data_IF_983417671971
#
_entry.id   IF_983417671971
#
_cell.length_a   1.000
_cell.length_b   1.000
_cell.length_c   1.000
_cell.angle_alpha   90.00
_cell.angle_beta   90.00
_cell.angle_gamma   90.00
#
_symmetry.space_group_name_H-M   'P 1'
#
loop_
_entity.id
_entity.type
_entity.pdbx_description
1 polymer ?
#
# COMPACT_ATOMS: atom_id res chain seq x y z
N UNK A 1 -13.91 -31.40 5.91
CA UNK A 1 -14.00 -30.60 5.36
C UNK A 1 -13.02 -29.85 4.57
N UNK A 2 -12.40 -29.77 3.96
CA UNK A 2 -11.27 -28.96 3.21
C UNK A 2 -11.56 -27.48 3.80
N UNK A 3 -10.69 -26.88 4.30
CA UNK A 3 -10.47 -25.21 4.49
C UNK A 3 -10.33 -24.48 3.00
N UNK A 4 -10.85 -24.23 2.37
CA UNK A 4 -10.04 -23.26 0.67
C UNK A 4 -8.88 -22.51 1.13
N UNK A 5 -7.56 -22.80 0.53
CA UNK A 5 -6.61 -22.44 0.56
C UNK A 5 -6.76 -21.19 -0.03
N UNK A 6 -6.15 -20.17 1.14
CA UNK A 6 -5.44 -18.65 0.76
C UNK A 6 -5.42 -18.41 -0.61
N UNK A 7 -6.71 -17.68 -0.69
CA UNK A 7 -5.99 -16.41 -2.10
C UNK A 7 -5.73 -14.81 -1.04
N UNK A 8 -4.15 -15.01 -2.10
CA UNK A 8 -4.05 -13.09 -1.08
C UNK A 8 -5.04 -12.26 -2.12
N UNK A 9 -6.07 -11.23 -1.55
CA UNK A 9 -6.80 -10.45 -1.75
C UNK A 9 -6.27 -9.36 -2.75
N UNK A 10 -5.16 -9.28 -3.06
CA UNK A 10 -3.92 -8.91 -4.31
C UNK A 10 -3.84 -9.32 -5.41
N UNK A 11 -5.17 -9.96 -5.71
CA UNK A 11 -5.36 -10.83 -6.81
C UNK A 11 -6.39 -10.28 -7.53
N UNK A 12 -7.05 -9.66 -6.52
CA UNK A 12 -8.87 -9.08 -6.90
C UNK A 12 -8.54 -7.79 -8.49
N UNK A 13 -8.68 -8.27 -9.48
CA UNK A 13 -8.18 -7.74 -10.79
C UNK A 13 -9.57 -6.39 -10.74
N UNK A 14 -8.64 -5.21 -11.60
CA UNK A 14 -8.57 -4.10 -11.39
C UNK A 14 -10.16 -3.82 -12.63
N UNK A 15 -10.73 -5.02 -13.05
CA UNK A 15 -11.89 -4.69 -14.47
C UNK A 15 -13.30 -4.70 -14.02
N UNK A 16 -13.50 -4.72 -12.70
CA UNK A 16 -14.81 -3.98 -12.67
C UNK A 16 -14.93 -3.30 -11.49
N UNK A 17 -14.74 -1.91 -11.66
CA UNK A 17 -15.13 -0.76 -10.52
C UNK A 17 -16.72 -1.50 -9.92
N UNK A 18 -16.21 -2.38 -9.54
CA UNK A 18 -17.68 -2.84 -8.98
C UNK A 18 -16.98 -2.60 -7.26
N UNK A 19 -17.49 -1.38 -6.69
CA UNK A 19 -17.66 -0.87 -5.44
C UNK A 19 -18.22 -1.96 -4.24
N UNK A 20 -17.26 -2.75 -4.65
CA UNK A 20 -18.10 -4.27 -3.58
C UNK A 20 -16.89 -4.01 -1.92
N UNK A 21 -18.30 -3.77 -1.24
CA UNK A 21 -18.21 -3.74 0.49
C UNK A 21 -18.04 -5.21 0.58
N UNK A 22 -16.80 -5.92 0.78
CA UNK A 22 -16.77 -7.16 1.98
C UNK A 22 -16.51 -6.93 3.19
N UNK A 23 -17.27 -7.82 3.98
CA UNK A 23 -17.04 -7.77 5.68
C UNK A 23 -16.37 -9.46 5.82
N UNK A 24 -15.49 -9.10 6.79
CA UNK A 24 -15.10 -10.07 7.32
C UNK A 24 -15.02 -10.44 8.68
N UNK A 25 -15.50 -11.40 9.49
CA UNK A 25 -15.71 -11.36 10.99
C UNK A 25 -15.35 -12.53 11.40
N UNK A 26 -14.49 -12.08 12.24
CA UNK A 26 -14.45 -13.71 13.45
C UNK A 26 -15.88 -14.23 14.33
N UNK A 27 -16.66 -13.32 14.27
CA UNK A 27 -17.51 -14.07 14.85
C UNK A 27 -18.34 -15.26 14.48
N UNK A 28 -18.52 -15.61 12.70
CA UNK A 28 -18.61 -17.05 13.06
C UNK A 28 -17.51 -17.89 12.79
N UNK A 29 -16.69 -17.91 13.46
CA UNK A 29 -15.19 -18.96 13.19
C UNK A 29 -15.21 -19.54 15.23
N UNK A 30 -15.15 -20.68 14.88
CA UNK A 30 -14.79 -21.66 16.18
C UNK A 30 -13.66 -21.07 17.35
N UNK A 31 -13.77 -21.06 18.69
CA UNK A 31 -13.30 -19.68 19.15
C UNK A 31 -11.59 -19.57 19.20
N UNK A 32 -11.29 -21.35 19.12
CA UNK A 32 -9.71 -21.60 19.19
C UNK A 32 -8.97 -21.52 17.67
N UNK A 33 -9.82 -21.01 16.72
CA UNK A 33 -9.77 -20.49 15.17
C UNK A 33 -9.40 -19.42 14.94
N UNK A 34 -10.35 -18.16 16.00
CA UNK A 34 -10.09 -16.81 16.10
C UNK A 34 -8.87 -16.09 15.54
N UNK A 35 -7.90 -16.23 15.87
CA UNK A 35 -7.00 -15.44 16.52
C UNK A 35 -6.19 -15.84 14.94
N UNK A 36 -5.82 -17.36 14.58
CA UNK A 36 -5.23 -17.66 13.32
C UNK A 36 -5.99 -17.04 12.36
N UNK A 37 -7.28 -17.17 11.96
CA UNK A 37 -8.58 -16.50 11.23
C UNK A 37 -7.91 -14.69 11.33
N UNK A 38 -7.94 -14.28 12.39
CA UNK A 38 -7.81 -13.02 12.56
C UNK A 38 -6.28 -12.11 12.10
N UNK A 39 -5.12 -13.01 12.03
CA UNK A 39 -3.85 -12.76 11.54
C UNK A 39 -3.99 -12.79 10.21
N UNK A 40 -5.11 -14.31 9.55
CA UNK A 40 -4.40 -13.97 8.33
C UNK A 40 -5.67 -13.07 7.42
N UNK A 41 -6.93 -12.42 7.93
CA UNK A 41 -7.34 -11.16 7.83
C UNK A 41 -6.66 -9.90 7.67
N UNK A 42 -5.77 -9.76 8.58
CA UNK A 42 -4.76 -8.41 8.34
C UNK A 42 -4.13 -8.45 7.83
N UNK A 43 -3.25 -9.78 7.28
CA UNK A 43 -2.26 -9.83 6.96
C UNK A 43 -2.60 -9.48 5.51
N UNK A 44 -3.61 -10.52 4.73
CA UNK A 44 -4.57 -10.22 3.41
C UNK A 44 -4.75 -9.10 3.25
N UNK A 45 -5.01 -8.12 4.01
CA UNK A 45 -5.58 -6.79 4.05
C UNK A 45 -4.38 -5.47 3.84
N UNK A 46 -3.57 -5.51 4.38
CA UNK A 46 -2.60 -4.63 4.78
C UNK A 46 -1.09 -5.10 4.48
N UNK A 47 -0.59 -5.81 5.19
CA UNK A 47 1.09 -6.50 5.12
C UNK A 47 1.17 -7.90 5.69
N UNK A 48 2.19 -8.22 5.80
CA UNK A 48 2.93 -9.22 6.03
C UNK A 48 2.84 -8.35 8.26
N UNK A 49 1.92 -9.22 8.89
CA UNK A 49 1.99 -8.99 10.49
C UNK A 49 1.98 -9.67 11.61
N UNK A 50 2.14 -9.53 12.70
CA UNK A 50 2.33 -9.99 13.53
C UNK A 50 0.87 -9.02 14.73
N UNK A 51 0.61 -9.93 15.50
CA UNK A 51 -0.17 -9.35 16.39
C UNK A 51 -0.14 -10.57 18.28
N UNK A 52 -0.47 -9.64 19.24
CA UNK A 52 -0.62 -10.47 20.42
C UNK A 52 -1.76 -10.83 20.46
N UNK A 53 -2.22 -11.61 21.08
CA UNK A 53 -3.26 -12.76 21.18
C UNK A 53 -4.04 -12.04 22.40
N UNK A 54 -5.30 -11.48 22.58
CA UNK A 54 -6.18 -11.02 24.02
C UNK A 54 -5.91 -11.90 24.96
N UNK A 55 -5.44 -11.77 25.88
CA UNK A 55 -5.12 -12.38 27.22
C UNK A 55 -6.96 -12.34 28.06
N UNK A 56 -7.53 -13.44 28.15
CA UNK A 56 -8.70 -13.51 29.18
C UNK A 56 -9.84 -12.98 28.25
N UNK A 57 -9.72 -13.00 27.45
CA UNK A 57 -10.84 -12.97 26.23
C UNK A 57 -10.84 -13.47 24.99
N UNK A 58 -11.93 -14.05 24.33
CA UNK A 58 -11.66 -14.44 22.85
C UNK A 58 -11.60 -13.18 21.68
N UNK A 59 -11.06 -13.39 20.91
CA UNK A 59 -10.43 -12.66 19.82
C UNK A 59 -11.74 -12.11 19.12
N UNK A 60 -12.30 -10.99 19.16
CA UNK A 60 -13.15 -10.02 18.36
C UNK A 60 -11.83 -9.33 17.33
N UNK A 61 -12.89 -9.21 15.81
CA UNK A 61 -12.21 -8.97 14.90
C UNK A 61 -13.38 -8.53 13.81
N UNK A 62 -13.75 -7.57 13.36
CA UNK A 62 -14.24 -7.26 12.21
C UNK A 62 -13.61 -6.17 11.38
N UNK A 63 -13.35 -6.74 9.85
CA UNK A 63 -13.10 -5.76 8.62
C UNK A 63 -14.19 -5.50 7.55
N UNK A 64 -14.17 -4.07 7.69
CA UNK A 64 -15.47 -3.92 6.45
C UNK A 64 -14.53 -3.08 5.45
N UNK A 65 -14.39 -3.91 4.07
CA UNK A 65 -13.15 -3.24 3.43
C UNK A 65 -14.53 -2.84 1.89
N UNK A 66 -14.06 -1.68 1.51
CA UNK A 66 -14.54 -1.08 0.50
C UNK A 66 -13.21 -0.46 -0.61
N UNK A 67 -13.61 -0.41 -1.65
CA UNK A 67 -12.22 0.22 -2.87
C UNK A 67 -12.32 1.63 -3.87
N UNK A 68 -11.74 2.58 -3.84
CA UNK A 68 -11.95 3.53 -4.33
C UNK A 68 -11.03 4.26 -5.47
N UNK A 69 -10.81 3.87 -6.73
CA UNK A 69 -9.94 4.23 -7.37
C UNK A 69 -8.53 3.36 -6.81
N UNK A 70 -7.63 4.27 -6.48
CA UNK A 70 -6.31 3.74 -6.05
C UNK A 70 -6.02 3.60 -4.73
N UNK A 71 -7.34 4.00 -3.89
CA UNK A 71 -7.25 3.90 -1.94
C UNK A 71 -8.42 2.87 -1.72
N UNK A 72 -7.59 2.17 -0.69
CA UNK A 72 -8.97 0.94 -0.53
C UNK A 72 -8.43 1.62 1.51
N UNK A 73 -10.07 1.20 1.68
CA UNK A 73 -10.39 1.28 2.79
C UNK A 73 -11.47 0.37 3.98
N UNK A 74 -10.88 0.38 4.75
CA UNK A 74 -11.08 -0.83 5.63
C UNK A 74 -11.92 0.01 6.79
N UNK A 75 -12.78 -0.18 7.37
CA UNK A 75 -12.83 -0.23 8.67
C UNK A 75 -13.19 -1.28 9.37
N UNK A 76 -11.84 -1.36 10.32
CA UNK A 76 -11.74 -2.10 11.79
C UNK A 76 -12.10 -1.79 12.59
N UNK A 77 -12.74 -3.24 13.39
CA UNK A 77 -13.09 -3.03 14.61
C UNK A 77 -12.28 -4.29 15.59
N UNK A 78 -11.75 -4.29 16.66
CA UNK A 78 -10.84 -5.30 17.15
C UNK A 78 -10.80 -5.12 18.35
N UNK A 79 -10.53 -6.28 19.60
CA UNK A 79 -9.92 -6.28 20.65
C UNK A 79 -8.60 -7.05 20.75
N UNK A 80 -7.90 -6.40 19.58
CA UNK A 80 -6.22 -6.69 19.99
C UNK A 80 -5.58 -5.83 20.39
N UNK A 81 -4.96 -5.94 21.19
CA UNK A 81 -3.89 -4.73 21.93
C UNK A 81 -2.55 -4.10 21.32
N UNK A 82 -2.05 -5.60 20.30
CA UNK A 82 -0.84 -5.17 19.72
C UNK A 82 -0.50 -5.80 18.76
N UNK A 83 -0.13 -4.89 17.61
CA UNK A 83 0.71 -5.11 16.33
C UNK A 83 1.53 -4.67 15.84
N UNK A 84 2.59 -5.21 15.35
CA UNK A 84 3.43 -4.69 15.01
C UNK A 84 4.31 -5.74 13.48
N UNK A 85 4.97 -4.86 13.00
CA UNK A 85 6.05 -5.36 11.26
C UNK A 85 7.40 -5.19 11.72
N UNK A 86 8.06 -6.56 11.28
CA UNK A 86 9.50 -6.06 11.52
C UNK A 86 9.99 -6.23 10.19
N UNK A 87 11.40 -6.02 10.28
CA UNK A 87 11.85 -5.79 9.31
C UNK A 87 12.27 -7.08 8.43
N UNK A 88 12.51 -8.25 9.46
CA UNK A 88 12.18 -9.25 8.20
C UNK A 88 10.98 -9.92 7.93
N UNK A 89 10.06 -9.69 8.58
CA UNK A 89 8.27 -9.22 7.79
C UNK A 89 8.51 -8.14 6.28
N UNK A 90 8.99 -7.20 6.50
CA UNK A 90 9.79 -6.21 4.66
C UNK A 90 9.96 -6.82 3.95
N UNK A 91 10.74 -7.98 4.74
CA UNK A 91 12.01 -8.42 3.40
C UNK A 91 11.35 -9.50 2.74
N UNK A 92 10.75 -10.06 3.08
CA UNK A 92 9.24 -11.10 2.55
C UNK A 92 7.94 -10.48 1.55
N UNK A 93 7.88 -9.39 2.21
CA UNK A 93 6.53 -8.91 1.76
C UNK A 93 7.03 -7.40 1.57
N UNK A 94 7.49 -6.81 0.08
CA UNK A 94 7.96 -5.48 0.01
C UNK A 94 6.84 -4.85 -0.39
N UNK A 95 5.84 -4.61 0.32
CA UNK A 95 4.68 -3.50 -0.48
C UNK A 95 5.26 -2.20 0.01
N UNK A 96 4.87 -1.17 -1.15
CA UNK A 96 5.38 0.08 -0.90
C UNK A 96 4.13 1.02 -0.73
N UNK A 97 3.65 1.18 0.19
CA UNK A 97 1.97 1.76 0.70
C UNK A 97 2.08 2.31 1.84
N UNK A 98 1.52 3.43 1.73
CA UNK A 98 1.17 4.69 3.25
C UNK A 98 0.18 4.08 3.63
N UNK A 99 -0.01 3.66 5.11
CA UNK A 99 -1.70 3.77 6.02
C UNK A 99 -1.50 4.49 6.63
N UNK A 100 -3.00 5.23 6.30
CA UNK A 100 -3.49 6.55 7.24
C UNK A 100 -4.37 5.74 7.99
N UNK A 101 -3.87 5.64 9.27
CA UNK A 101 -5.31 5.14 10.65
C UNK A 101 -6.20 6.77 10.96
N UNK A 102 -7.45 6.22 10.86
CA UNK A 102 -8.32 7.86 11.39
C UNK A 102 -8.52 6.53 12.52
N UNK A 103 -8.76 7.54 14.09
CA UNK A 103 -9.46 6.58 15.23
C UNK A 103 -11.07 6.93 15.30
N UNK A 104 -11.60 6.62 15.23
CA UNK A 104 -12.93 6.05 15.44
C UNK A 104 -13.50 6.61 16.65
N UNK A 105 -12.83 5.06 17.69
CA UNK A 105 -13.06 4.94 18.63
C UNK A 105 -11.79 4.13 19.52
N UNK A 106 -12.03 4.20 20.97
CA UNK A 106 -10.97 3.93 21.66
C UNK A 106 -9.79 4.83 21.59
N UNK A 107 -8.48 4.56 22.08
CA UNK A 107 -7.22 5.02 22.24
C UNK A 107 -5.68 4.42 21.65
N UNK A 108 -5.66 4.81 21.19
CA UNK A 108 -3.89 4.18 20.28
C UNK A 108 -2.74 4.58 20.38
N UNK A 109 -1.71 4.32 20.54
CA UNK A 109 -0.19 4.67 19.98
C UNK A 109 0.34 4.13 19.27
N UNK A 110 0.72 4.59 18.09
CA UNK A 110 1.45 4.46 16.77
C UNK A 110 2.73 4.80 16.36
N UNK A 111 3.95 3.63 16.66
CA UNK A 111 5.60 3.97 16.75
C UNK A 111 5.89 3.52 15.40
N UNK A 112 6.84 5.06 14.92
CA UNK A 112 7.74 4.61 13.64
C UNK A 112 9.28 5.28 13.67
N UNK A 113 9.84 4.96 13.43
CA UNK A 113 10.97 5.57 13.24
C UNK A 113 11.49 6.43 14.77
N UNK A 114 11.15 6.13 15.72
CA UNK A 114 11.58 6.59 16.93
C UNK A 114 10.80 7.60 17.46
N UNK A 115 9.74 7.74 16.58
CA UNK A 115 8.69 9.04 16.86
C UNK A 115 7.35 7.82 17.42
N UNK A 116 6.50 8.68 18.24
CA UNK A 116 5.39 8.01 19.03
C UNK A 116 4.06 9.04 18.36
N UNK A 117 2.78 8.83 18.35
CA UNK A 117 1.92 9.44 17.92
C UNK A 117 1.04 8.71 18.55
N UNK A 118 0.25 9.41 19.76
CA UNK A 118 -0.90 8.69 20.44
C UNK A 118 -2.01 9.60 19.62
N UNK A 119 -3.05 9.01 19.59
CA UNK A 119 -4.49 8.95 18.77
C UNK A 119 -5.58 8.37 19.97
N UNK A 120 -6.45 9.68 19.44
CA UNK A 120 -7.83 10.00 20.13
C UNK A 120 -9.03 9.90 19.26
N UNK A 121 -10.19 9.90 19.03
CA UNK A 121 -11.33 9.67 18.59
C UNK A 121 -11.11 11.05 17.75
N UNK A 122 -11.01 11.08 16.17
CA UNK A 122 -10.87 11.96 15.31
C UNK A 122 -9.80 12.33 14.78
N UNK A 123 -8.52 11.97 15.46
CA UNK A 123 -7.11 12.13 15.13
C UNK A 123 -7.04 11.11 14.45
N UNK A 124 -6.07 11.37 13.14
CA UNK A 124 -5.42 10.33 12.44
C UNK A 124 -3.58 10.48 12.08
N UNK A 125 -3.07 9.51 11.66
CA UNK A 125 -2.45 9.24 11.65
C UNK A 125 -1.60 8.79 10.33
N UNK A 126 -0.22 8.53 9.75
CA UNK A 126 0.50 8.15 8.56
C UNK A 126 1.56 7.21 9.40
N UNK A 127 1.84 6.24 8.35
CA UNK A 127 2.74 5.43 8.85
C UNK A 127 3.15 4.47 7.84
N UNK A 128 4.07 3.74 7.45
CA UNK A 128 4.88 3.74 6.12
C UNK A 128 5.31 2.07 6.02
N UNK A 129 4.49 1.24 5.32
CA UNK A 129 4.60 -0.80 4.89
C UNK A 129 6.21 -1.06 4.98
N UNK A 130 6.95 0.30 4.51
CA UNK A 130 8.63 -0.10 4.12
C UNK A 130 9.51 -0.75 5.27
N UNK A 131 8.87 0.23 6.68
CA UNK A 131 10.36 0.20 7.67
C UNK A 131 8.83 -0.36 8.81
N UNK A 132 9.69 -0.76 9.62
CA UNK A 132 9.23 -1.44 11.03
C UNK A 132 8.12 -0.32 11.49
N UNK A 133 7.14 -0.60 11.81
CA UNK A 133 6.08 -0.25 13.08
C UNK A 133 5.39 -0.87 14.11
N UNK A 134 5.24 0.11 14.93
CA UNK A 134 4.40 -1.32 16.29
C UNK A 134 2.81 -0.09 16.49
N UNK A 135 1.61 -0.77 16.63
CA UNK A 135 0.37 -0.38 16.89
C UNK A 135 -0.08 -0.59 18.54
N UNK A 136 -0.26 0.29 19.00
CA UNK A 136 -0.82 -0.26 20.48
C UNK A 136 -2.17 0.15 20.91
N UNK A 137 -2.87 -0.36 21.16
CA UNK A 137 -4.37 -0.03 21.63
C UNK A 137 -4.64 -0.01 23.25
N UNK A 138 -5.16 0.92 23.39
CA UNK A 138 -5.08 1.33 25.28
C UNK A 138 -6.33 0.58 25.51
N UNK A 139 -7.37 0.62 25.20
CA UNK A 139 -8.50 0.39 25.61
C UNK A 139 -9.15 -1.33 24.92
N UNK A 140 -9.96 -1.82 25.19
CA UNK A 140 -10.75 -2.82 25.45
C UNK A 140 -11.32 -3.43 23.83
N UNK A 141 -11.59 -2.34 23.29
CA UNK A 141 -12.26 -2.42 21.95
C UNK A 141 -11.26 -0.97 21.29
N UNK A 142 -11.36 -0.92 20.05
CA UNK A 142 -11.08 0.16 19.46
C UNK A 142 -11.45 -0.07 18.28
N UNK A 143 -11.92 0.93 17.55
CA UNK A 143 -12.94 1.70 16.37
C UNK A 143 -11.94 2.45 15.34
N UNK A 144 -11.35 1.99 14.15
CA UNK A 144 -10.44 2.72 13.15
C UNK A 144 -10.98 2.76 12.13
N UNK A 145 -10.80 3.65 11.38
CA UNK A 145 -10.32 3.60 9.29
C UNK A 145 -9.09 3.87 9.11
N UNK A 146 -8.64 2.73 7.73
CA UNK A 146 -7.82 2.30 7.51
C UNK A 146 -7.89 3.05 6.33
N UNK A 147 -6.79 3.91 5.71
CA UNK A 147 -6.79 4.37 4.23
C UNK A 147 -5.35 3.55 3.70
N UNK A 148 -5.43 2.99 3.18
CA UNK A 148 -4.09 2.40 2.06
C UNK A 148 -3.78 3.15 1.06
N UNK A 149 -3.21 3.52 0.66
CA UNK A 149 -2.29 4.39 -0.55
C UNK A 149 -1.03 3.88 -1.07
N UNK A 150 -1.33 3.97 -2.60
CA UNK A 150 0.30 4.19 -3.09
C UNK A 150 1.33 5.31 -2.07
N UNK A 151 2.20 5.34 -2.29
CA UNK A 151 3.48 6.36 -1.42
C UNK A 151 3.47 7.49 -2.91
N UNK A 152 3.63 7.02 -3.96
CA UNK A 152 3.34 7.52 -5.15
C UNK A 152 1.86 8.81 -5.32
N UNK A 153 1.09 8.44 -4.93
CA UNK A 153 -0.17 9.26 -4.43
C UNK A 153 0.07 10.96 -3.48
N UNK A 154 0.70 10.32 -2.76
CA UNK A 154 1.22 11.38 -1.54
C UNK A 154 2.47 12.18 -1.82
N UNK A 155 3.51 11.18 -2.60
CA UNK A 155 4.71 12.12 -3.28
C UNK A 155 4.87 13.51 -3.72
N UNK A 156 3.93 13.99 -4.51
CA UNK A 156 4.12 14.95 -5.38
C UNK A 156 3.38 16.18 -4.10
N UNK A 157 2.44 16.04 -2.97
CA UNK A 157 2.05 16.68 -2.12
C UNK A 157 2.88 16.89 -0.82
N UNK A 158 3.63 16.16 -0.59
CA UNK A 158 4.42 15.79 0.66
C UNK A 158 5.70 15.46 0.35
N UNK A 159 6.65 16.93 0.98
CA UNK A 159 8.76 16.65 0.34
C UNK A 159 8.55 15.91 1.21
N UNK A 160 8.41 15.66 2.38
CA UNK A 160 9.50 14.58 3.42
C UNK A 160 8.18 13.77 4.92
N UNK A 161 7.41 12.81 3.79
CA UNK A 161 6.66 11.77 4.54
C UNK A 161 7.00 11.13 5.20
N UNK A 162 8.57 11.05 5.21
CA UNK A 162 9.03 10.63 5.83
C UNK A 162 9.56 10.77 7.33
N UNK A 163 9.17 11.84 7.95
CA UNK A 163 9.55 12.72 8.57
C UNK A 163 8.30 12.94 9.44
N UNK A 164 7.37 12.99 8.19
CA UNK A 164 6.00 13.09 9.58
C UNK A 164 5.35 11.44 9.53
N UNK A 165 6.11 10.26 9.66
CA UNK A 165 5.71 9.67 9.97
C UNK A 165 5.33 9.08 11.54
N UNK A 166 3.91 8.50 11.99
CA UNK A 166 4.32 8.16 13.60
C UNK A 166 4.00 9.89 14.38
N UNK A 167 3.43 10.76 13.29
CA UNK A 167 3.09 11.88 14.07
C UNK A 167 1.39 12.20 13.95
N UNK A 168 0.84 12.60 15.12
CA UNK A 168 -0.49 12.73 15.28
C UNK A 168 -1.35 14.42 14.71
N UNK A 169 -1.79 13.92 13.60
CA UNK A 169 -2.72 15.26 13.01
C UNK A 169 -3.84 15.11 13.97
N UNK A 170 -4.38 15.78 14.43
CA UNK A 170 -5.29 15.97 15.39
C UNK A 170 -6.71 16.50 14.96
N UNK A 171 -7.83 15.55 15.29
CA UNK A 171 -8.98 15.29 14.81
C UNK A 171 -9.88 17.48 14.72
N UNK A 172 -9.36 17.85 15.63
CA UNK A 172 -9.49 19.48 15.92
C UNK A 172 -8.91 20.30 14.84
N UNK A 173 -8.07 19.89 13.88
CA UNK A 173 -7.43 21.06 13.60
C UNK A 173 -8.61 20.72 11.64
N UNK A 174 -8.96 21.80 10.51
CA UNK A 174 -9.91 21.87 10.03
C UNK A 174 -9.22 20.67 9.10
N UNK A 175 -7.98 20.33 8.65
CA UNK A 175 -8.03 19.10 7.62
C UNK A 175 -8.10 17.57 8.47
N UNK A 176 -8.00 17.70 9.45
CA UNK A 176 -8.77 16.33 10.08
C UNK A 176 -10.21 16.31 10.45
N UNK A 177 -10.99 17.25 11.05
CA UNK A 177 -12.08 17.65 10.80
C UNK A 177 -12.90 16.63 9.08
N UNK A 178 -12.52 17.47 8.38
CA UNK A 178 -12.71 17.24 6.79
C UNK A 178 -12.56 16.17 6.57
N UNK A 179 -11.16 15.46 6.61
CA UNK A 179 -10.81 14.21 6.42
C UNK A 179 -12.29 13.05 7.10
N UNK A 180 -12.37 13.27 8.44
CA UNK A 180 -13.32 12.05 8.88
C UNK A 180 -14.81 12.23 8.55
N UNK A 181 -15.45 13.63 8.11
CA UNK A 181 -16.75 13.99 7.70
C UNK A 181 -16.69 13.20 6.26
N UNK A 182 -15.44 13.27 5.65
CA UNK A 182 -15.65 12.95 3.56
C UNK A 182 -15.49 11.63 4.22
N UNK A 183 -14.79 10.64 4.75
CA UNK A 183 -14.99 9.58 4.68
C UNK A 183 -15.68 8.58 5.36
N UNK A 184 -16.45 9.24 6.46
CA UNK A 184 -17.93 8.41 6.86
C UNK A 184 -18.81 8.52 6.04
N UNK A 185 -18.91 10.01 5.38
CA UNK A 185 -19.82 10.28 4.11
C UNK A 185 -19.42 9.25 3.03
N UNK A 186 -18.76 9.00 2.88
CA UNK A 186 -17.46 7.87 1.45
C UNK A 186 -18.38 6.71 2.15
N UNK A 187 -18.06 6.00 3.30
CA UNK A 187 -18.76 4.66 3.84
C UNK A 187 -19.91 4.57 3.84
N UNK A 188 -20.74 5.37 3.98
CA UNK A 188 -22.07 5.20 4.18
C UNK A 188 -22.51 5.39 2.60
N UNK A 189 -22.19 6.30 1.88
CA UNK A 189 -23.04 6.41 0.18
C UNK A 189 -21.88 5.90 -1.04
N UNK A 190 -21.05 4.60 -0.34
CA UNK A 190 -19.93 4.48 -1.37
C UNK A 190 -20.13 3.56 -2.65
N UNK A 191 -21.99 3.43 -2.84
CA UNK A 191 -22.14 2.06 -3.56
C UNK A 191 -23.43 2.92 -4.54
N UNK A 192 -23.41 4.12 -3.97
CA UNK A 192 -24.24 4.86 -4.51
C UNK A 192 -23.05 6.12 -5.91
N UNK A 193 -21.71 6.17 -5.17
CA UNK A 193 -20.76 7.34 -5.98
C UNK A 193 -20.95 6.22 -7.64
N UNK A 194 -20.91 6.99 -8.54
CA UNK A 194 -20.75 6.97 -10.02
C UNK A 194 -19.42 6.25 -10.43
N UNK A 195 -18.97 5.52 -11.11
CA UNK A 195 -17.83 5.37 -11.51
C UNK A 195 -16.72 6.27 -11.96
N UNK A 196 -17.10 6.81 -12.98
CA UNK A 196 -16.28 8.22 -13.15
C UNK A 196 -16.01 9.07 -12.11
N UNK A 197 -16.95 9.27 -11.17
CA UNK A 197 -16.13 10.11 -10.27
C UNK A 197 -15.49 9.82 -8.81
N UNK A 198 -15.08 8.55 -8.94
CA UNK A 198 -14.27 7.79 -8.15
C UNK A 198 -12.53 7.84 -7.94
N UNK A 199 -12.17 8.34 -9.04
CA UNK A 199 -11.04 9.18 -9.35
C UNK A 199 -10.75 10.76 -8.80
N UNK A 200 -11.98 11.28 -9.41
CA UNK A 200 -11.59 12.93 -8.42
C UNK A 200 -11.91 12.85 -7.35
N UNK A 201 -12.93 11.75 -6.42
CA UNK A 201 -13.19 11.75 -5.14
C UNK A 201 -11.66 11.00 -4.48
N UNK A 202 -11.50 9.88 -5.08
CA UNK A 202 -10.05 9.53 -4.63
C UNK A 202 -8.80 10.36 -4.38
N UNK A 203 -8.70 11.64 -5.15
CA UNK A 203 -7.50 12.70 -5.40
C UNK A 203 -8.24 13.76 -4.17
N UNK A 204 -9.43 14.01 -4.07
CA UNK A 204 -9.67 15.06 -2.91
C UNK A 204 -9.33 14.53 -1.72
N UNK A 205 -9.53 13.09 -1.44
CA UNK A 205 -8.87 12.55 -0.21
C UNK A 205 -7.51 12.60 0.22
N UNK A 206 -6.90 12.36 -0.84
CA UNK A 206 -5.32 12.52 -0.96
C UNK A 206 -5.29 13.65 -0.65
N UNK A 207 -5.34 15.02 -0.82
CA UNK A 207 -5.65 16.34 -1.20
C UNK A 207 -5.76 16.73 0.04
N UNK A 208 -6.75 16.18 0.80
CA UNK A 208 -7.52 16.72 2.31
C UNK A 208 -6.28 15.51 3.64
N UNK A 209 -5.51 14.62 3.11
CA UNK A 209 -4.06 13.71 3.73
C UNK A 209 -3.29 14.38 3.80
N UNK A 210 -2.75 15.08 2.69
CA UNK A 210 -1.61 15.75 2.32
C UNK A 210 -1.49 17.41 3.23
N UNK A 211 -2.90 18.25 2.88
CA UNK A 211 -3.16 19.36 3.62
C UNK A 211 -2.56 19.16 5.27
N UNK A 212 -3.23 18.15 6.06
CA UNK A 212 -3.62 17.19 7.18
C UNK A 212 -1.99 17.51 7.80
N UNK A 213 -1.36 16.48 7.16
CA UNK A 213 0.40 16.57 7.07
C UNK A 213 1.28 17.92 7.01
N UNK A 214 0.90 18.60 5.82
CA UNK A 214 1.69 19.46 5.84
C UNK A 214 1.17 20.82 6.79
N UNK A 215 0.24 21.03 7.40
CA UNK A 215 0.17 21.54 9.00
C UNK A 215 0.62 21.05 9.98
N UNK A 216 1.26 19.72 10.19
CA UNK A 216 2.69 19.44 11.11
C UNK A 216 3.55 20.27 11.12
N UNK A 217 3.82 20.24 12.93
CA UNK A 217 5.56 21.08 13.15
C UNK A 217 6.51 20.40 11.69
N UNK A 218 7.18 21.11 11.21
CA UNK A 218 8.35 20.81 10.58
C UNK A 218 7.76 20.07 9.13
N UNK A 219 6.60 20.09 8.86
CA UNK A 219 6.46 19.41 7.25
C UNK A 219 6.99 20.41 5.81
N UNK A 220 7.05 21.55 6.76
CA UNK A 220 7.57 23.05 5.95
C UNK A 220 8.55 23.09 5.98
N UNK A 221 9.31 22.76 6.71
CA UNK A 221 10.75 23.11 7.17
C UNK A 221 11.57 22.20 5.84
N UNK A 222 11.83 22.78 4.48
CA UNK A 222 13.11 22.48 3.99
C UNK A 222 14.34 22.17 4.93
N UNK A 223 14.24 21.42 5.86
CA UNK A 223 15.78 21.07 5.92
C UNK A 223 16.14 20.02 4.81
N UNK A 224 17.65 20.79 4.08
CA UNK A 224 18.14 20.02 2.89
C UNK A 224 17.70 18.73 3.09
N UNK A 225 16.73 18.36 3.11
CA UNK A 225 16.93 16.95 2.39
C UNK A 225 18.23 16.55 1.94
N UNK A 226 19.09 15.52 2.92
CA UNK A 226 20.43 15.25 2.94
C UNK A 226 20.60 15.21 1.35
N UNK A 227 21.37 15.87 0.36
CA UNK A 227 22.04 15.85 -0.82
C UNK A 227 21.63 14.31 -1.80
N UNK A 228 21.52 13.73 -0.35
CA UNK A 228 21.36 11.72 -0.84
C UNK A 228 19.92 12.10 -1.12
N UNK A 229 18.95 12.30 -0.18
CA UNK A 229 17.33 11.92 -0.75
C UNK A 229 17.18 12.73 -1.63
N UNK A 230 17.42 14.20 -1.91
CA UNK A 230 17.32 14.49 -3.37
C UNK A 230 17.99 13.69 -4.68
N UNK A 231 19.13 12.93 -4.24
CA UNK A 231 19.74 12.18 -5.72
C UNK A 231 18.40 11.29 -5.53
N UNK A 232 18.47 10.07 -4.52
CA UNK A 232 17.35 9.38 -4.15
C UNK A 232 16.12 9.58 -5.20
N UNK A 233 15.39 10.78 -4.73
CA UNK A 233 14.10 10.95 -5.84
C UNK A 233 14.38 11.38 -7.19
N UNK A 234 15.43 12.03 -7.71
CA UNK A 234 15.74 12.51 -8.68
C UNK A 234 16.32 11.13 -9.51
N UNK A 235 17.09 10.24 -9.41
CA UNK A 235 17.18 8.88 -9.40
C UNK A 235 15.80 7.83 -9.95
N UNK A 236 14.83 7.89 -8.82
CA UNK A 236 13.49 7.30 -9.01
C UNK A 236 12.88 7.97 -10.05
N UNK A 237 12.31 9.08 -10.30
CA UNK A 237 11.51 9.75 -10.61
C UNK A 237 12.11 9.43 -12.67
N UNK A 238 13.68 9.56 -12.98
CA UNK A 238 14.60 9.43 -14.00
C UNK A 238 14.14 7.91 -14.34
N UNK A 239 14.28 6.87 -13.34
CA UNK A 239 13.88 5.21 -13.85
C UNK A 239 12.32 5.49 -13.88
N UNK A 240 11.23 5.96 -13.48
CA UNK A 240 10.10 6.08 -14.33
C UNK A 240 9.94 6.36 -15.50
N UNK A 241 10.63 7.15 -15.85
CA UNK A 241 10.52 8.10 -16.89
C UNK A 241 11.19 6.87 -18.24
N UNK A 242 12.02 6.62 -17.99
CA UNK A 242 12.90 5.06 -18.64
C UNK A 242 12.61 3.80 -18.66
N UNK A 243 11.91 3.25 -18.05
CA UNK A 243 11.42 2.21 -17.62
C UNK A 243 11.33 1.20 -18.71
N UNK A 244 11.00 1.92 -20.06
CA UNK A 244 10.89 1.16 -21.16
C UNK A 244 12.10 1.00 -22.10
N UNK A 245 12.99 1.50 -21.77
CA UNK A 245 14.11 1.71 -22.15
C UNK A 245 15.18 0.47 -21.88
N UNK A 246 15.70 -0.71 -22.69
CA UNK A 246 15.69 -2.31 -22.49
C UNK A 246 17.68 -1.63 -21.71
N UNK A 247 18.28 -0.52 -22.31
CA UNK A 247 19.36 -0.20 -21.84
C UNK A 247 19.60 0.25 -20.27
N UNK A 248 18.66 0.82 -20.01
CA UNK A 248 18.44 0.92 -18.69
C UNK A 248 19.32 0.52 -17.52
N UNK A 249 20.02 1.17 -17.21
CA UNK A 249 21.05 0.49 -16.15
C UNK A 249 21.60 1.26 -15.20
N UNK A 250 22.20 0.60 -14.00
CA UNK A 250 22.89 1.76 -12.93
C UNK A 250 23.92 2.10 -13.56
N UNK A 251 24.67 1.99 -14.74
CA UNK A 251 25.97 2.56 -15.29
C UNK A 251 24.87 3.62 -16.27
N UNK A 252 24.12 3.37 -16.74
CA UNK A 252 23.30 4.54 -17.77
C UNK A 252 22.55 5.52 -16.73
N UNK A 253 22.26 5.15 -15.43
CA UNK A 253 21.58 6.11 -14.59
C UNK A 253 22.79 6.90 -14.23
N UNK A 254 23.48 6.06 -13.30
CA UNK A 254 24.87 7.04 -12.87
C UNK A 254 25.13 7.94 -14.11
N UNK A 255 25.34 7.70 -15.37
CA UNK A 255 25.72 8.48 -16.23
C UNK A 255 25.05 9.99 -16.15
N UNK A 256 23.12 9.80 -16.77
CA UNK A 256 22.62 10.37 -16.84
C UNK A 256 22.83 11.50 -15.77
N UNK A 257 22.29 11.34 -14.28
CA UNK A 257 23.00 12.00 -12.70
C UNK A 257 23.79 12.46 -12.65
N UNK A 258 25.06 12.36 -13.37
CA UNK A 258 26.09 12.99 -13.07
C UNK A 258 27.02 12.63 -11.82
N UNK A 259 26.58 10.85 -11.51
CA UNK A 259 27.10 10.44 -10.46
C UNK A 259 28.06 9.01 -11.06
N UNK A 260 29.35 8.77 -9.94
CA UNK A 260 29.76 7.35 -9.81
C UNK A 260 28.37 6.34 -9.56
N UNK A 261 28.64 4.98 -10.38
CA UNK A 261 28.08 4.07 -9.71
C UNK A 261 27.99 3.47 -8.36
N UNK A 262 29.49 3.34 -7.98
CA UNK A 262 29.80 3.52 -6.54
C UNK A 262 29.16 4.57 -5.51
N UNK A 263 28.93 5.63 -5.98
CA UNK A 263 27.70 7.00 -5.39
C UNK A 263 26.33 6.74 -5.44
N UNK A 264 25.65 6.09 -6.77
CA UNK A 264 24.80 5.88 -6.97
C UNK A 264 24.11 4.31 -6.23
N UNK A 265 25.25 3.44 -6.10
CA UNK A 265 25.08 2.52 -5.24
C UNK A 265 25.07 2.71 -3.37
N UNK A 266 25.91 3.45 -2.91
CA UNK A 266 26.27 3.96 -1.96
C UNK A 266 24.45 4.91 -1.64
N UNK A 267 24.08 5.57 -1.94
CA UNK A 267 22.92 6.14 -2.21
C UNK A 267 21.60 5.45 -1.72
N UNK A 268 21.61 4.46 -2.50
CA UNK A 268 20.57 3.36 -2.10
C UNK A 268 20.97 2.20 -1.23
N UNK A 269 22.17 2.14 -0.54
CA UNK A 269 22.02 1.23 0.51
C UNK A 269 21.00 1.59 2.12
N UNK A 270 20.83 2.87 1.75
CA UNK A 270 20.03 3.43 2.86
C UNK A 270 18.11 3.17 2.53
N UNK A 271 18.05 2.54 1.75
CA UNK A 271 16.87 2.36 0.39
C UNK A 271 16.37 1.16 1.06
N UNK A 272 14.83 0.67 1.03
CA UNK A 272 14.45 -0.56 1.49
C UNK A 272 14.18 -1.64 0.85
N UNK A 273 14.62 -1.21 -0.67
CA UNK A 273 15.09 -2.34 -1.80
C UNK A 273 16.22 -1.79 -2.84
N UNK A 274 17.09 -2.30 -3.27
CA UNK A 274 18.20 -2.27 -4.26
C UNK A 274 17.58 -1.46 -5.82
N UNK A 275 18.50 -0.68 -6.12
CA UNK A 275 18.10 -0.22 -7.24
C UNK A 275 17.89 -0.56 -8.55
N UNK A 276 18.61 -1.87 -9.11
CA UNK A 276 17.98 -3.06 -9.89
C UNK A 276 16.54 -3.57 -9.49
N UNK A 277 16.36 -4.39 -8.52
CA UNK A 277 15.38 -4.85 -7.88
C UNK A 277 14.48 -3.90 -7.78
N UNK A 278 14.26 -2.64 -7.60
CA UNK A 278 13.25 -2.14 -8.02
C UNK A 278 12.80 -1.86 -9.06
N UNK A 279 14.23 -1.16 -10.38
CA UNK A 279 13.42 -1.21 -11.90
C UNK A 279 13.08 -2.43 -12.01
N UNK A 280 13.48 -3.58 -12.00
CA UNK A 280 12.89 -4.50 -12.13
C UNK A 280 11.59 -5.16 -11.67
N UNK A 281 11.24 -4.94 -10.45
CA UNK A 281 9.23 -4.54 -9.91
C UNK A 281 8.79 -4.10 -10.91
N UNK A 282 9.17 -2.68 -10.99
CA UNK A 282 8.42 -1.73 -11.30
C UNK A 282 8.01 -1.88 -13.23
N UNK A 283 9.29 -2.67 -14.03
CA UNK A 283 8.66 -3.73 -15.15
C UNK A 283 7.72 -4.76 -14.89
N UNK A 284 7.92 -5.54 -14.31
CA UNK A 284 6.99 -6.51 -13.77
C UNK A 284 5.17 -5.68 -13.59
N UNK A 285 5.47 -4.82 -12.78
CA UNK A 285 4.27 -4.15 -12.51
C UNK A 285 3.73 -3.56 -14.08
N UNK A 286 3.67 -3.20 -14.87
CA UNK A 286 3.70 -2.79 -15.67
C UNK A 286 3.38 -3.51 -16.56
N UNK A 287 4.23 -4.65 -16.91
CA UNK A 287 3.54 -5.59 -17.95
C UNK A 287 2.42 -6.36 -17.05
N UNK A 288 2.06 -6.76 -15.89
CA UNK A 288 0.87 -7.00 -15.44
C UNK A 288 -0.01 -6.63 -15.18
N UNK A 289 0.01 -4.94 -15.50
CA UNK A 289 -1.42 -3.91 -15.46
C UNK A 289 -1.67 -4.32 -17.35
N UNK A 290 -0.94 -4.13 -18.26
CA UNK A 290 -0.97 -4.33 -19.80
C UNK A 290 -1.19 -5.44 -19.71
N UNK A 291 -0.80 -6.80 -19.41
CA UNK A 291 -1.40 -8.06 -19.80
C UNK A 291 -2.68 -8.12 -18.88
N UNK A 292 -3.37 -7.44 -18.02
CA UNK A 292 -4.57 -7.45 -17.38
C UNK A 292 -5.59 -6.69 -18.36
N UNK A 293 -5.08 -5.73 -19.03
CA UNK A 293 -5.56 -4.63 -20.09
C UNK A 293 -6.30 -5.65 -21.10
N UNK A 294 -7.89 -5.62 -21.73
CA UNK A 294 -8.58 -6.64 -22.44
C UNK A 294 -7.87 -5.68 -23.59
N UNK A 295 -7.83 -4.37 -23.88
CA UNK A 295 -7.35 -3.62 -25.18
C UNK A 295 -5.96 -3.85 -25.80
N UNK A 296 -5.22 -4.69 -24.82
CA UNK A 296 -4.10 -5.39 -25.45
C UNK A 296 -4.06 -6.85 -25.24
N UNK A 297 -5.44 -7.31 -25.69
CA UNK A 297 -5.35 -8.71 -25.74
C UNK A 297 -4.39 -9.34 -27.19
N UNK A 298 -4.44 -8.28 -28.33
CA UNK A 298 -3.97 -9.03 -29.75
C UNK A 298 -2.44 -8.91 -29.45
N UNK A 299 -1.92 -7.77 -28.21
CA UNK A 299 -0.04 -8.29 -28.17
C UNK A 299 0.04 -9.55 -27.48
N UNK A 300 1.16 -10.02 -28.20
CA UNK A 300 2.02 -11.19 -27.40
C UNK A 300 2.49 -10.79 -26.08
N UNK A 301 2.48 -11.76 -24.71
CA UNK A 301 2.79 -11.69 -24.00
C UNK A 301 4.87 -11.39 -23.98
N UNK A 302 5.74 -11.44 -25.33
CA UNK A 302 6.77 -11.23 -25.40
C UNK A 302 6.97 -9.83 -26.14
N UNK A 303 5.84 -9.18 -26.78
CA UNK A 303 5.59 -8.06 -27.15
C UNK A 303 5.61 -6.80 -25.80
N UNK A 304 4.57 -7.34 -25.26
CA UNK A 304 4.35 -6.57 -23.61
C UNK A 304 5.81 -7.04 -22.99
N UNK A 305 6.27 -7.57 -22.52
CA UNK A 305 7.77 -7.76 -22.10
C UNK A 305 8.63 -7.20 -22.79
N UNK A 306 9.05 -7.25 -24.04
CA UNK A 306 10.19 -6.14 -24.68
C UNK A 306 9.67 -4.57 -24.63
N UNK A 307 8.85 -4.26 -24.49
CA UNK A 307 8.23 -2.74 -24.57
C UNK A 307 7.93 -2.16 -23.51
N UNK A 308 8.54 -2.95 -22.02
CA UNK A 308 8.82 -2.71 -20.77
C UNK A 308 10.26 -3.10 -20.31
N UNK A 309 11.14 -3.07 -21.81
CA UNK A 309 12.51 -3.10 -21.39
C UNK A 309 13.05 -4.79 -21.07
N UNK A 310 12.70 -5.87 -20.74
CA UNK A 310 12.73 -6.84 -20.98
C UNK A 310 13.43 -7.54 -22.32
N UNK A 311 14.67 -8.11 -22.27
CA UNK A 311 15.35 -8.55 -23.49
C UNK A 311 15.45 -10.19 -23.49
N UNK A 312 14.75 -10.78 -22.77
CA UNK A 312 14.57 -12.32 -22.63
C UNK A 312 12.94 -12.77 -21.98
N UNK A 313 12.33 -13.23 -23.04
CA UNK A 313 11.19 -13.64 -22.62
C UNK A 313 10.67 -14.70 -21.81
N UNK A 314 11.79 -15.85 -21.91
CA UNK A 314 11.87 -16.80 -20.65
C UNK A 314 12.40 -15.97 -19.32
N UNK A 315 13.41 -15.25 -19.37
CA UNK A 315 13.70 -15.30 -17.72
C UNK A 315 12.70 -13.58 -17.43
N UNK A 316 11.97 -13.01 -18.08
CA UNK A 316 10.55 -12.56 -18.08
C UNK A 316 9.56 -13.04 -17.42
N UNK A 317 9.38 -14.71 -18.08
CA UNK A 317 8.26 -15.69 -17.62
C UNK A 317 8.68 -15.90 -16.16
N UNK A 318 9.25 -16.59 -15.92
CA UNK A 318 10.27 -17.16 -15.00
C UNK A 318 10.26 -16.31 -13.27
N UNK A 319 11.03 -14.92 -14.10
CA UNK A 319 10.35 -13.61 -12.94
C UNK A 319 9.01 -13.03 -12.48
N UNK A 320 8.33 -13.21 -13.58
CA UNK A 320 6.37 -12.94 -13.54
C UNK A 320 6.24 -13.78 -13.07
N UNK A 321 6.11 -15.27 -12.93
CA UNK A 321 5.96 -16.98 -11.79
C UNK A 321 6.39 -16.69 -10.62
N UNK A 322 7.35 -16.54 -10.71
CA UNK A 322 7.95 -16.28 -8.72
C UNK A 322 7.14 -14.94 -8.27
N UNK A 323 7.50 -13.89 -8.58
CA UNK A 323 6.79 -12.49 -8.21
C UNK A 323 5.15 -12.73 -8.42
N UNK A 324 4.47 -13.41 -8.88
CA UNK A 324 2.79 -13.31 -9.12
C UNK A 324 2.37 -14.68 -8.94
N UNK A 325 3.10 -15.68 -9.08
CA UNK A 325 2.77 -17.10 -8.71
C UNK A 325 1.86 -18.15 -9.90
N UNK A 326 1.51 -17.23 -10.89
CA UNK A 326 1.19 -17.57 -12.38
C UNK A 326 2.13 -17.48 -13.37
N UNK A 327 2.26 -18.14 -14.48
CA UNK A 327 3.00 -17.21 -15.54
C UNK A 327 2.16 -16.18 -16.19
N UNK A 328 2.64 -15.39 -17.10
CA UNK A 328 2.12 -14.11 -17.84
C UNK A 328 0.64 -14.91 -18.74
N UNK A 329 1.42 -15.96 -19.15
CA UNK A 329 0.05 -16.67 -20.14
C UNK A 329 -1.18 -17.43 -19.58
N UNK A 330 -1.03 -17.42 -18.58
CA UNK A 330 -2.17 -17.82 -17.35
C UNK A 330 -2.52 -16.95 -16.50
N UNK A 331 -1.70 -15.92 -16.03
CA UNK A 331 -2.17 -14.68 -15.63
C UNK A 331 -3.57 -13.94 -16.82
N UNK A 332 -2.86 -13.66 -17.90
CA UNK A 332 -3.64 -13.13 -18.85
C UNK A 332 -5.39 -14.22 -19.22
N UNK A 333 -4.83 -15.66 -19.00
CA UNK A 333 -6.22 -16.66 -19.26
C UNK A 333 -7.04 -15.99 -18.35
N UNK A 334 -6.35 -16.24 -16.87
CA UNK A 334 -7.54 -15.88 -15.50
C UNK A 334 -8.32 -14.64 -16.21
N UNK A 335 -7.45 -13.42 -16.22
CA UNK A 335 -8.30 -12.15 -16.79
C UNK A 335 -9.05 -11.99 -17.81
N UNK A 336 -8.59 -12.62 -19.31
CA UNK A 336 -9.45 -12.63 -20.46
C UNK A 336 -10.21 -13.60 -20.67
N UNK A 337 -10.07 -14.79 -19.97
CA UNK A 337 -11.44 -16.05 -19.61
C UNK A 337 -12.35 -15.80 -18.90
N UNK A 338 -12.79 -14.73 -18.19
CA UNK A 338 -13.45 -14.39 -17.01
C UNK A 338 -14.62 -13.32 -18.45
N UNK A 339 -14.52 -12.94 -19.15
CA UNK A 339 -15.34 -12.30 -20.42
C UNK A 339 -16.00 -13.02 -21.19
N UNK A 340 -15.49 -14.37 -21.21
CA UNK A 340 -16.51 -14.66 -22.75
C UNK A 340 -17.62 -16.28 -21.89
N UNK A 341 -18.01 -15.35 -20.81
CA UNK A 341 -18.84 -17.04 -20.23
C UNK A 341 -19.77 -15.76 -19.84
N UNK A 342 -20.65 -14.88 -20.38
CA UNK A 342 -21.90 -14.54 -19.88
C UNK A 342 -22.92 -14.56 -21.27
#
# INVERSE_FOLDING_TARGET
>A
MSVPLYQPLGSLQPTELSMHRKRLSTGGIPAVERFSYWIDMICAMYARLECERPTGADVFGEIEFSQLGPLDFTQLRSNVRRVWRTDSMIRHDALDRCLVQIQRGGRSVVRQDGREAVLVPGDFVIYDTTRPYELHFEDAYHDLIVVRLPRTALAPHVANLEELTATTVPGTCAAGNLLLAMIETLQRDIDRLHPSSAMGVSEGITSIIAAGLRSLPGANTRRPSSLSAYHVARVKAYVMEQLRDPALSIASIAAAMRLSPDHLSRLFRSEPVPLSRMIWHQRLEACRRELSDPRQARRSVSDIAFSWGFNDAAHFSRSFKEQYGATPREWRQQVVGLDTGG
#
